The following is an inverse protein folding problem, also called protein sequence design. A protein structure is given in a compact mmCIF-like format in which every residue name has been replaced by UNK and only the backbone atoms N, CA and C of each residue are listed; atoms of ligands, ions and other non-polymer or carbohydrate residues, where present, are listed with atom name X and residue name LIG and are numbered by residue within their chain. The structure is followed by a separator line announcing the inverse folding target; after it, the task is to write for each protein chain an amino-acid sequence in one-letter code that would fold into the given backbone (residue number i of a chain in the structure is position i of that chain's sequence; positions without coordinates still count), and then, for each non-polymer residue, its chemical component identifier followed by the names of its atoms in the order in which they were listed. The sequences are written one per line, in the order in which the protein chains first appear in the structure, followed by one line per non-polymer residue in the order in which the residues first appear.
data_IF_068748212279
#
_entry.id   IF_068748212279
#
_cell.length_a   1.000
_cell.length_b   1.000
_cell.length_c   1.000
_cell.angle_alpha   90.00
_cell.angle_beta   90.00
_cell.angle_gamma   90.00
#
_symmetry.space_group_name_H-M   'P 1'
#
loop_
_entity.id
_entity.type
_entity.pdbx_description
1 polymer ?
#
# COMPACT_ATOMS: atom_id res chain seq x y z
N UNK A 1 -5.80 -15.67 20.18
CA UNK A 1 -6.03 -15.69 18.94
C UNK A 1 -5.66 -16.72 18.22
N UNK A 2 -6.92 -17.84 18.07
CA UNK A 2 -6.27 -18.86 17.21
C UNK A 2 -6.18 -19.06 16.13
N UNK A 3 -5.12 -19.21 15.68
CA UNK A 3 -4.68 -19.28 13.78
C UNK A 3 -4.60 -20.90 13.33
N UNK A 4 -5.13 -20.91 12.43
CA UNK A 4 -5.16 -22.27 11.63
C UNK A 4 -4.36 -22.10 10.19
N UNK A 5 -3.02 -22.75 10.39
CA UNK A 5 -1.88 -23.31 9.53
C UNK A 5 -2.28 -24.85 8.44
N UNK A 6 -2.42 -23.96 7.26
CA UNK A 6 -2.69 -25.39 6.44
C UNK A 6 -1.61 -25.97 6.09
N UNK A 7 -0.65 -26.92 5.77
CA UNK A 7 0.31 -27.46 5.65
C UNK A 7 0.18 -28.62 4.59
N UNK A 8 0.36 -28.79 3.53
CA UNK A 8 0.55 -29.62 2.60
C UNK A 8 1.01 -30.75 2.80
N UNK A 9 1.95 -30.94 3.68
CA UNK A 9 2.47 -32.48 3.87
C UNK A 9 1.79 -32.97 5.26
N UNK A 10 1.31 -32.04 6.34
CA UNK A 10 1.22 -32.06 7.75
C UNK A 10 0.17 -32.13 8.40
N UNK A 11 -0.94 -31.50 7.38
CA UNK A 11 -3.00 -31.08 7.21
C UNK A 11 -2.99 -30.13 8.17
N UNK A 12 -3.84 -29.65 8.86
CA UNK A 12 -4.66 -28.22 9.86
C UNK A 12 -4.31 -28.16 10.88
N UNK A 13 -3.56 -27.36 11.24
CA UNK A 13 -2.55 -27.04 12.26
C UNK A 13 -3.46 -25.67 13.12
N UNK A 14 -3.91 -25.79 14.46
CA UNK A 14 -4.26 -25.08 15.02
C UNK A 14 -3.26 -24.68 16.09
N UNK A 15 -2.94 -22.96 16.28
CA UNK A 15 -2.05 -22.32 16.96
C UNK A 15 -3.07 -21.83 18.07
N UNK A 16 -2.84 -21.69 19.14
CA UNK A 16 -3.19 -20.32 20.09
C UNK A 16 -1.61 -19.46 20.24
N UNK A 17 -2.12 -17.84 19.81
CA UNK A 17 -1.03 -17.40 19.58
C UNK A 17 -1.45 -16.28 20.91
N UNK A 18 -0.40 -15.75 21.13
CA UNK A 18 -0.98 -14.37 22.45
C UNK A 18 -0.13 -13.49 21.18
N UNK A 19 -0.47 -11.78 21.27
CA UNK A 19 -0.53 -10.63 20.47
C UNK A 19 0.48 -10.52 21.61
N UNK A 20 1.47 -9.54 20.79
CA UNK A 20 2.25 -8.82 21.96
C UNK A 20 2.31 -7.32 21.58
N UNK A 21 2.35 -6.50 22.75
CA UNK A 21 1.84 -5.05 22.48
C UNK A 21 2.89 -4.10 22.19
N UNK A 22 2.75 -3.63 20.37
CA UNK A 22 4.10 -3.20 19.71
C UNK A 22 4.21 -1.98 19.34
N UNK A 23 4.82 -0.88 19.69
CA UNK A 23 5.27 0.47 19.48
C UNK A 23 5.37 0.43 18.33
N UNK A 24 4.37 0.99 16.96
CA UNK A 24 4.22 1.03 16.31
C UNK A 24 3.58 2.75 15.58
N UNK A 25 4.45 3.49 15.05
CA UNK A 25 4.62 4.45 14.43
C UNK A 25 3.76 4.49 12.97
N UNK A 26 2.52 5.14 13.12
CA UNK A 26 1.78 5.34 11.78
C UNK A 26 2.68 5.77 10.82
N UNK A 27 2.26 5.87 9.19
CA UNK A 27 2.57 6.56 7.94
C UNK A 27 2.88 8.28 8.59
N UNK A 28 2.00 8.52 9.29
CA UNK A 28 1.92 10.15 10.00
C UNK A 28 2.64 10.60 11.00
N UNK A 29 3.15 9.55 11.45
CA UNK A 29 4.24 9.79 12.62
C UNK A 29 3.55 9.72 13.79
N UNK A 30 2.35 9.32 14.13
CA UNK A 30 1.62 9.12 15.15
C UNK A 30 2.19 7.59 16.16
N UNK A 31 2.40 7.91 17.48
CA UNK A 31 2.66 6.55 18.30
C UNK A 31 1.55 5.46 18.54
N UNK A 32 1.69 4.68 18.16
CA UNK A 32 -0.08 3.87 18.84
C UNK A 32 0.85 2.48 18.93
N UNK A 33 0.05 1.73 20.24
CA UNK A 33 -0.12 0.55 20.84
C UNK A 33 -0.69 -0.21 19.96
N UNK A 34 -0.11 -1.19 18.99
CA UNK A 34 -1.03 -1.98 18.01
C UNK A 34 -0.53 -3.44 18.53
N UNK A 35 -2.14 -4.38 18.83
CA UNK A 35 -1.68 -5.89 19.23
C UNK A 35 -1.04 -6.47 18.12
N UNK A 36 -0.09 -6.81 17.68
CA UNK A 36 0.22 -7.18 16.35
C UNK A 36 1.00 -9.39 17.23
N UNK A 37 0.61 -9.56 15.66
CA UNK A 37 1.19 -10.95 15.68
C UNK A 37 1.75 -11.10 14.07
N UNK A 38 3.59 -11.48 14.20
CA UNK A 38 3.76 -11.62 13.26
C UNK A 38 3.99 -12.54 12.58
N UNK A 39 4.30 -12.64 11.19
CA UNK A 39 4.39 -13.68 10.52
C UNK A 39 5.74 -13.66 9.72
N UNK A 40 6.52 -14.43 10.15
CA UNK A 40 8.33 -13.99 8.92
C UNK A 40 7.87 -15.37 7.86
N UNK A 41 7.56 -14.65 6.50
CA UNK A 41 8.06 -15.51 5.54
C UNK A 41 8.88 -15.58 5.12
N UNK A 42 10.15 -16.51 5.05
CA UNK A 42 11.36 -16.66 3.98
C UNK A 42 10.89 -16.87 2.65
N UNK A 43 10.83 -15.79 1.74
CA UNK A 43 10.86 -15.84 0.49
C UNK A 43 12.10 -16.49 -0.25
N UNK A 44 12.80 -17.74 -0.08
CA UNK A 44 14.04 -18.26 -0.40
C UNK A 44 14.77 -17.00 -1.66
N UNK A 45 13.74 -16.83 -2.73
CA UNK A 45 13.95 -16.24 -4.01
C UNK A 45 13.33 -15.10 -4.73
N UNK A 46 13.64 -13.84 -4.00
CA UNK A 46 13.50 -12.65 -5.31
C UNK A 46 14.24 -12.85 -6.81
N UNK A 47 13.71 -13.89 -7.24
CA UNK A 47 13.97 -14.22 -8.51
C UNK A 47 13.67 -12.48 -9.87
N UNK A 48 14.64 -11.90 -9.61
CA UNK A 48 14.83 -11.01 -10.65
C UNK A 48 14.22 -11.68 -12.25
N UNK A 49 13.35 -11.28 -12.64
CA UNK A 49 12.63 -11.85 -14.11
C UNK A 49 12.95 -10.26 -14.86
N UNK A 50 14.08 -11.02 -15.72
CA UNK A 50 14.19 -9.88 -17.06
C UNK A 50 12.94 -9.63 -17.68
N UNK A 51 12.49 -8.31 -17.57
CA UNK A 51 11.29 -8.25 -18.79
C UNK A 51 12.23 -7.03 -19.85
N UNK A 52 11.28 -8.04 -20.99
CA UNK A 52 11.72 -7.10 -22.37
C UNK A 52 10.82 -5.65 -22.20
N UNK A 53 11.50 -4.64 -23.36
CA UNK A 53 10.96 -3.32 -23.15
C UNK A 53 9.41 -3.26 -23.16
N UNK A 54 9.00 -3.89 -24.52
CA UNK A 54 7.72 -4.78 -24.98
C UNK A 54 6.55 -4.83 -23.48
N UNK A 55 7.59 -6.05 -22.75
CA UNK A 55 6.77 -6.46 -21.77
C UNK A 55 6.30 -5.84 -20.49
N UNK A 56 7.86 -5.03 -20.57
CA UNK A 56 7.47 -4.29 -19.61
C UNK A 56 6.29 -2.71 -20.07
N UNK A 57 6.26 -2.09 -20.88
CA UNK A 57 5.10 -1.14 -21.62
C UNK A 57 3.95 -2.00 -20.96
N UNK A 58 3.60 -2.86 -21.86
CA UNK A 58 2.15 -3.92 -21.13
C UNK A 58 2.09 -3.74 -19.85
N UNK A 59 3.33 -4.33 -19.05
CA UNK A 59 2.69 -4.24 -17.64
C UNK A 59 2.63 -2.42 -16.78
N UNK A 60 2.79 -2.14 -17.11
CA UNK A 60 2.85 -0.03 -16.91
C UNK A 60 1.59 -0.09 -17.53
N UNK A 61 0.62 -0.75 -18.19
CA UNK A 61 -0.58 -0.28 -18.63
C UNK A 61 -1.12 -1.22 -17.64
N UNK A 62 -0.83 -2.63 -17.07
CA UNK A 62 -1.65 -3.06 -16.05
C UNK A 62 -1.48 -2.56 -14.60
N UNK A 63 -0.14 -1.77 -14.78
CA UNK A 63 -0.01 -1.07 -13.27
C UNK A 63 -0.52 0.45 -13.10
N UNK A 64 -1.12 0.45 -14.34
CA UNK A 64 -1.92 2.28 -14.66
C UNK A 64 -3.75 1.40 -14.12
N UNK A 65 -3.91 0.94 -14.81
CA UNK A 65 -5.06 0.06 -14.20
C UNK A 65 -5.61 -0.17 -13.01
N UNK A 66 -4.54 -0.80 -12.69
CA UNK A 66 -4.48 -1.40 -10.80
C UNK A 66 -4.50 0.09 -10.31
N UNK A 67 -4.00 0.90 -10.36
CA UNK A 67 -3.77 2.61 -9.65
C UNK A 67 -4.74 2.74 -9.47
N UNK A 68 -5.90 3.13 -11.04
CA UNK A 68 -6.86 3.75 -11.33
C UNK A 68 -8.24 3.27 -10.67
N UNK A 69 -8.01 1.95 -10.38
CA UNK A 69 -9.07 0.95 -9.45
C UNK A 69 -9.31 1.06 -7.97
N UNK A 70 -7.44 1.69 -7.39
CA UNK A 70 -7.58 2.04 -6.48
C UNK A 70 -8.07 3.52 -6.03
N UNK A 71 -7.45 3.84 -6.78
CA UNK A 71 -8.11 5.52 -6.70
C UNK A 71 -9.32 5.60 -6.73
N UNK A 72 -10.11 5.15 -7.62
CA UNK A 72 -11.41 4.97 -7.51
C UNK A 72 -12.14 4.57 -6.66
N UNK A 73 -11.60 3.45 -5.91
CA UNK A 73 -11.85 2.90 -4.42
C UNK A 73 -11.96 4.09 -3.41
N UNK A 74 -10.66 4.54 -3.48
CA UNK A 74 -11.00 6.29 -2.43
C UNK A 74 -11.63 7.11 -2.35
N UNK A 75 -11.59 7.58 -3.97
CA UNK A 75 -12.72 8.37 -4.12
C UNK A 75 -14.17 8.45 -3.67
N UNK A 76 -14.56 7.04 -4.31
CA UNK A 76 -15.53 6.59 -4.20
C UNK A 76 -16.42 6.67 -2.33
N UNK A 77 -15.00 6.51 -1.88
CA UNK A 77 -15.16 6.49 -0.24
C UNK A 77 -15.10 7.83 0.60
N UNK A 78 -14.57 9.00 -0.47
CA UNK A 78 -14.02 10.16 -0.11
C UNK A 78 -15.61 10.89 -0.36
N UNK A 79 -15.95 10.42 -1.24
CA UNK A 79 -17.85 10.58 -1.64
C UNK A 79 -18.76 10.37 -0.78
N UNK A 80 -18.46 9.44 0.04
CA UNK A 80 -19.57 8.51 0.81
C UNK A 80 -19.25 9.11 2.60
N UNK A 81 -20.43 9.61 3.01
CA UNK A 81 -20.76 10.05 4.33
C UNK A 81 -19.64 10.18 5.48
N UNK A 82 -18.75 8.96 5.38
CA UNK A 82 -18.13 8.50 6.63
C UNK A 82 -16.41 9.08 6.75
N UNK A 83 -15.60 10.13 5.54
CA UNK A 83 -14.82 10.40 5.71
C UNK A 83 -14.82 11.75 6.70
N UNK A 84 -13.67 11.59 7.43
CA UNK A 84 -13.25 12.36 8.52
C UNK A 84 -12.19 13.39 7.90
N UNK A 85 -12.30 14.67 7.54
CA UNK A 85 -11.31 15.87 6.66
C UNK A 85 -10.32 16.19 7.26
N UNK A 86 -9.81 15.02 8.22
CA UNK A 86 -8.72 15.46 9.59
C UNK A 86 -8.11 14.52 8.52
N UNK A 87 -7.81 13.44 8.23
CA UNK A 87 -6.92 12.45 7.47
C UNK A 87 -6.40 13.06 5.88
N UNK A 88 -6.66 14.32 5.81
CA UNK A 88 -6.23 15.04 4.57
C UNK A 88 -4.78 15.28 4.99
N UNK A 89 -3.84 14.66 4.33
CA UNK A 89 -2.19 14.82 4.56
C UNK A 89 -1.89 16.52 3.75
N UNK A 90 -1.61 17.34 4.63
CA UNK A 90 -1.41 18.36 4.41
C UNK A 90 0.30 19.04 3.33
N UNK A 91 0.28 19.84 3.27
CA UNK A 91 1.64 19.93 2.56
C UNK A 91 3.04 18.95 2.91
N UNK A 92 3.29 19.35 4.65
CA UNK A 92 4.51 18.38 5.43
C UNK A 92 4.19 16.82 5.28
N UNK A 93 2.61 17.04 5.44
CA UNK A 93 2.24 15.33 5.56
C UNK A 93 2.89 15.11 4.03
N UNK A 94 2.61 14.99 3.08
CA UNK A 94 3.02 14.66 1.71
C UNK A 94 4.64 14.50 1.62
N UNK A 95 5.37 15.30 2.32
CA UNK A 95 6.85 15.53 2.01
C UNK A 95 7.39 14.14 2.69
N UNK A 96 6.57 14.11 4.33
CA UNK A 96 6.82 12.81 4.54
C UNK A 96 7.14 11.48 4.18
N UNK A 97 5.79 11.53 3.29
CA UNK A 97 5.21 10.05 2.98
C UNK A 97 6.29 10.11 1.60
N UNK A 98 6.66 10.78 0.55
CA UNK A 98 7.51 10.87 -0.34
C UNK A 98 9.09 10.63 0.22
N UNK A 99 9.16 11.32 1.18
CA UNK A 99 10.36 10.68 1.83
C UNK A 99 10.60 9.28 2.17
N UNK A 100 9.58 8.99 3.14
CA UNK A 100 9.22 7.83 3.23
C UNK A 100 9.86 6.66 2.39
N UNK A 101 8.67 6.93 0.95
CA UNK A 101 8.95 6.31 -0.32
C UNK A 101 10.93 5.98 -0.66
N UNK A 102 11.14 7.41 -0.40
CA UNK A 102 12.53 7.41 -1.33
C UNK A 102 13.64 6.47 -0.31
N UNK A 103 12.98 6.61 1.41
CA UNK A 103 14.10 6.05 2.39
C UNK A 103 14.12 4.56 1.96
N UNK A 104 12.93 3.98 1.73
CA UNK A 104 12.79 2.80 1.05
C UNK A 104 13.66 2.62 -0.28
N UNK A 105 14.09 3.26 -1.39
CA UNK A 105 15.09 2.83 -2.46
C UNK A 105 14.25 3.35 -3.79
N UNK A 106 15.20 3.85 -4.26
CA UNK A 106 15.09 4.38 -5.60
C UNK A 106 13.76 4.39 -6.16
N UNK A 107 13.31 2.79 -6.41
CA UNK A 107 11.98 2.26 -7.27
C UNK A 107 10.87 2.34 -6.77
N UNK A 108 10.94 2.28 -5.28
CA UNK A 108 9.32 3.00 -4.06
C UNK A 108 9.22 4.16 -4.34
N UNK A 109 10.59 5.12 -4.77
CA UNK A 109 10.16 6.60 -5.06
C UNK A 109 9.61 6.75 -6.49
N UNK A 110 10.28 6.38 -7.01
CA UNK A 110 9.60 6.08 -8.88
C UNK A 110 7.96 5.77 -8.68
N UNK A 111 7.88 4.66 -7.96
CA UNK A 111 6.50 4.36 -8.07
C UNK A 111 5.43 5.27 -7.26
N UNK A 112 5.95 5.95 -6.25
CA UNK A 112 5.19 6.96 -5.87
C UNK A 112 5.27 8.01 -6.27
N UNK A 113 6.23 8.37 -7.60
CA UNK A 113 5.90 9.73 -8.28
C UNK A 113 4.87 9.07 -9.78
N UNK A 114 5.13 8.05 -10.21
CA UNK A 114 3.96 7.35 -10.90
C UNK A 114 2.20 7.48 -10.28
N UNK A 115 2.17 6.69 -9.19
CA UNK A 115 0.64 6.97 -8.77
C UNK A 115 0.21 8.27 -8.40
N UNK A 116 1.15 9.38 -7.77
CA UNK A 116 1.12 10.88 -7.37
C UNK A 116 0.05 11.31 -9.29
N UNK A 117 1.22 11.34 -9.57
CA UNK A 117 1.37 11.76 -11.38
C UNK A 117 0.33 11.40 -11.73
N UNK A 118 -0.70 10.12 -11.86
CA UNK A 118 -1.64 9.63 -12.31
C UNK A 118 -3.03 10.28 -11.70
N UNK A 119 -2.52 10.12 -10.96
CA UNK A 119 -3.65 10.38 -9.35
C UNK A 119 -4.09 12.23 -10.09
N UNK A 120 -3.12 13.04 -9.83
CA UNK A 120 -3.12 14.22 -10.32
C UNK A 120 -3.84 14.50 -11.63
N UNK A 121 -3.39 13.90 -12.81
CA UNK A 121 -4.07 13.87 -14.23
C UNK A 121 -5.22 13.47 -14.12
N UNK A 122 -5.84 12.48 -13.36
CA UNK A 122 -6.81 11.70 -13.84
C UNK A 122 -7.75 12.53 -12.99
N UNK A 123 -7.58 13.19 -11.42
CA UNK A 123 -8.49 14.48 -10.92
C UNK A 123 -8.80 15.48 -11.83
N UNK A 124 -7.79 16.22 -12.22
CA UNK A 124 -7.54 17.58 -13.64
C UNK A 124 -8.57 16.38 -15.12
N UNK A 125 -9.06 15.76 -14.94
CA UNK A 125 -9.81 14.99 -16.05
C UNK A 125 -11.06 14.81 -15.41
N UNK A 126 -11.47 15.05 -14.28
CA UNK A 126 -12.54 14.97 -14.04
C UNK A 126 -13.53 15.94 -13.68
N UNK A 127 -14.41 16.21 -14.75
CA UNK A 127 -15.64 17.27 -14.28
C UNK A 127 -16.25 17.64 -13.07
N UNK A 128 -15.25 18.08 -12.02
CA UNK A 128 -15.81 18.30 -10.82
C UNK A 128 -16.43 20.14 -10.99
N UNK A 129 -17.59 20.03 -10.83
CA UNK A 129 -18.38 21.58 -10.82
C UNK A 129 -17.66 22.89 -9.44
N UNK A 130 -17.18 23.66 -10.52
CA UNK A 130 -16.25 24.71 -9.38
C UNK A 130 -18.23 25.30 -8.55
#
# INVERSE_FOLDING_TARGET
ISLVLYREHVGVLHLKVMPRLQDTVDRFGIKRQVPSVGILFSYDETKLHSRTVLQSFSRGLDEISSITRGFLGVLSSAFGKDTRLNQISGPVGIARIAKNFFDHGFNAYIAFLAMFSWAIGFMNLLPIPI
#
